data_IF_258044738490
#
_entry.id   IF_258044738490
#
_cell.length_a   1.000
_cell.length_b   1.000
_cell.length_c   1.000
_cell.angle_alpha   90.00
_cell.angle_beta   90.00
_cell.angle_gamma   90.00
#
_symmetry.space_group_name_H-M   'P 1'
#
loop_
_entity.id
_entity.type
_entity.pdbx_description
1 polymer ?
#
# COMPACT_ATOMS: atom_id res chain seq x y z
N UNK A 1 22.63 16.83 -1.06
CA UNK A 1 21.95 17.17 0.04
C UNK A 1 23.50 17.68 0.88
N UNK A 2 23.32 18.98 0.71
CA UNK A 2 24.45 19.66 1.76
C UNK A 2 24.58 18.84 3.20
N UNK A 3 25.44 18.40 4.13
CA UNK A 3 25.12 17.56 4.81
C UNK A 3 24.35 17.90 5.50
N UNK A 4 23.10 17.11 6.91
CA UNK A 4 22.81 17.81 7.68
C UNK A 4 23.33 18.45 8.82
N UNK A 5 23.34 19.50 8.14
CA UNK A 5 24.06 20.37 9.96
C UNK A 5 23.37 19.99 10.90
N UNK A 6 24.54 20.04 11.93
CA UNK A 6 23.99 19.06 13.47
C UNK A 6 22.81 19.78 14.20
N UNK A 7 22.10 18.68 14.02
CA UNK A 7 20.37 18.86 14.56
C UNK A 7 20.57 18.63 16.29
N UNK A 8 20.35 19.53 16.90
CA UNK A 8 20.37 19.16 18.31
C UNK A 8 18.47 18.95 18.08
N UNK A 9 18.20 18.01 18.98
CA UNK A 9 16.69 17.87 19.36
C UNK A 9 16.52 18.54 20.56
N UNK A 10 15.13 18.93 20.98
CA UNK A 10 14.53 19.64 21.89
C UNK A 10 14.40 18.04 22.58
N UNK A 11 14.21 18.16 24.29
CA UNK A 11 13.53 17.14 24.99
C UNK A 11 11.84 16.90 24.51
N UNK A 12 11.67 15.51 24.03
CA UNK A 12 10.32 15.01 23.90
C UNK A 12 9.24 15.29 24.62
N UNK A 13 8.32 15.77 23.98
CA UNK A 13 6.94 16.39 24.65
C UNK A 13 6.05 15.12 24.84
N UNK A 14 6.14 14.83 25.65
CA UNK A 14 4.46 13.47 25.63
C UNK A 14 3.03 14.20 26.22
N UNK A 15 2.20 13.88 25.01
CA UNK A 15 0.75 14.21 25.25
C UNK A 15 0.23 13.37 24.19
N UNK A 16 -0.80 13.46 24.71
CA UNK A 16 -1.73 12.54 23.93
C UNK A 16 -2.40 13.04 22.49
N UNK A 17 -2.46 12.00 21.48
CA UNK A 17 -2.83 12.41 20.30
C UNK A 17 -4.15 12.68 20.31
N UNK A 18 -4.29 13.58 18.98
CA UNK A 18 -6.20 13.75 18.87
C UNK A 18 -6.50 12.94 18.14
N UNK A 19 -5.67 12.13 17.22
CA UNK A 19 -6.48 11.01 16.64
C UNK A 19 -6.42 9.80 17.14
N UNK A 20 -7.37 8.72 16.91
CA UNK A 20 -7.30 7.39 16.96
C UNK A 20 -6.29 6.12 16.20
N UNK A 21 -6.29 6.66 14.91
CA UNK A 21 -5.42 5.93 13.76
C UNK A 21 -4.01 6.75 13.53
N UNK A 22 -2.74 5.95 13.35
CA UNK A 22 -1.79 6.07 12.72
C UNK A 22 -2.20 7.51 10.92
N UNK A 23 -1.30 8.23 10.53
CA UNK A 23 -1.73 8.94 9.21
C UNK A 23 -1.61 10.32 8.97
N UNK A 24 -2.73 10.50 7.94
CA UNK A 24 -2.66 11.57 7.94
C UNK A 24 -4.35 12.22 8.06
N UNK A 25 -4.19 13.00 8.99
CA UNK A 25 -5.68 13.22 9.33
C UNK A 25 -5.85 15.07 9.15
N UNK A 26 -6.19 15.57 7.94
CA UNK A 26 -6.97 16.87 8.10
C UNK A 26 -8.46 16.99 8.88
N UNK A 27 -8.23 18.49 9.08
CA UNK A 27 -9.12 19.31 9.81
C UNK A 27 -10.49 19.12 8.90
N UNK A 28 -11.33 19.60 9.26
CA UNK A 28 -12.86 19.64 8.39
C UNK A 28 -13.03 20.72 7.63
N UNK A 29 -12.09 21.71 7.53
CA UNK A 29 -12.19 23.03 6.74
C UNK A 29 -11.21 22.60 5.90
N UNK A 30 -9.55 21.89 6.27
CA UNK A 30 -9.17 21.32 5.72
C UNK A 30 -7.69 22.28 5.55
N UNK A 31 -7.35 23.63 6.67
CA UNK A 31 -6.46 24.75 6.87
C UNK A 31 -5.87 24.02 8.13
N UNK A 32 -6.07 22.87 8.44
CA UNK A 32 -4.59 22.07 9.44
C UNK A 32 -5.09 20.69 8.88
N UNK A 33 -3.87 19.46 9.63
CA UNK A 33 -3.27 18.66 9.21
C UNK A 33 -2.73 17.73 10.25
N UNK A 34 -3.47 16.20 11.13
CA UNK A 34 -2.47 16.09 11.83
C UNK A 34 -1.69 14.83 11.34
N UNK A 35 -0.36 14.78 11.83
CA UNK A 35 0.32 13.54 11.29
C UNK A 35 0.75 12.16 12.61
N UNK A 36 0.56 11.14 12.43
CA UNK A 36 0.39 10.31 13.46
C UNK A 36 1.13 9.19 12.69
N UNK A 37 2.39 8.70 13.48
CA UNK A 37 2.96 7.60 13.02
C UNK A 37 3.49 6.61 14.39
N UNK A 38 3.24 5.11 13.73
CA UNK A 38 3.17 4.64 15.01
C UNK A 38 4.83 4.08 14.98
N UNK A 39 5.20 3.85 16.19
CA UNK A 39 6.79 3.51 16.80
C UNK A 39 7.03 3.05 17.98
N UNK A 40 7.12 2.02 18.10
CA UNK A 40 7.70 1.22 19.30
C UNK A 40 8.00 -0.23 18.64
N UNK A 41 9.24 -1.06 18.95
CA UNK A 41 9.82 -2.13 18.32
C UNK A 41 9.41 -3.31 19.34
N UNK A 42 10.39 -4.62 19.36
CA UNK A 42 9.68 -5.41 19.65
C UNK A 42 10.39 -5.36 20.90
N UNK A 43 11.39 -4.54 21.45
CA UNK A 43 12.26 -4.44 22.78
C UNK A 43 11.33 -3.47 23.45
N UNK A 44 10.45 -2.93 23.05
CA UNK A 44 9.56 -1.55 23.73
C UNK A 44 10.69 -0.40 23.56
N UNK A 45 11.17 0.25 22.54
CA UNK A 45 12.35 0.90 22.39
C UNK A 45 11.37 2.03 21.59
N UNK A 46 11.01 3.17 21.70
CA UNK A 46 11.03 4.23 20.88
C UNK A 46 12.39 4.72 20.14
N UNK A 47 12.12 5.25 18.81
CA UNK A 47 13.04 6.56 18.48
C UNK A 47 13.62 7.41 19.62
N UNK A 48 14.44 8.14 19.41
CA UNK A 48 15.18 8.77 20.16
C UNK A 48 13.94 10.45 20.19
N UNK A 49 13.84 10.89 18.63
CA UNK A 49 13.05 12.24 18.00
C UNK A 49 12.54 11.75 16.78
N UNK A 50 11.72 12.34 16.56
CA UNK A 50 10.91 12.25 15.33
C UNK A 50 10.49 14.00 14.69
N UNK A 51 10.22 14.01 13.71
CA UNK A 51 10.68 15.39 13.41
C UNK A 51 9.26 15.68 11.26
N UNK A 52 8.76 16.42 11.35
CA UNK A 52 8.25 16.65 10.35
C UNK A 52 9.39 17.96 9.42
N UNK A 53 9.56 16.98 7.87
CA UNK A 53 10.07 17.76 6.94
C UNK A 53 9.37 17.64 6.17
N UNK A 54 9.20 18.73 5.01
CA UNK A 54 8.23 19.20 4.14
C UNK A 54 8.25 20.59 3.18
N UNK A 55 6.85 20.37 2.32
CA UNK A 55 7.31 21.64 1.68
C UNK A 55 6.28 22.77 2.46
N UNK A 56 5.63 22.48 3.73
CA UNK A 56 5.29 23.43 4.66
C UNK A 56 6.64 24.20 5.27
N UNK A 57 7.51 23.54 5.32
CA UNK A 57 8.48 23.92 6.49
C UNK A 57 10.46 23.94 5.62
N UNK A 58 9.99 24.34 4.34
CA UNK A 58 11.17 24.04 2.89
C UNK A 58 12.07 22.91 3.27
N UNK A 59 11.54 21.74 4.05
CA UNK A 59 12.38 20.58 3.99
C UNK A 59 13.40 20.92 4.98
N UNK A 60 13.18 21.66 6.31
CA UNK A 60 14.09 22.33 7.14
C UNK A 60 13.66 21.50 8.27
N UNK A 61 15.33 20.62 8.68
CA UNK A 61 14.91 19.80 10.21
C UNK A 61 15.08 21.07 11.44
N UNK A 62 13.74 21.44 12.17
CA UNK A 62 13.68 21.94 13.37
C UNK A 62 13.39 21.66 14.52
N UNK A 63 13.43 22.15 15.42
CA UNK A 63 12.82 21.96 16.86
C UNK A 63 11.25 22.55 16.63
N UNK A 64 11.19 23.45 15.86
CA UNK A 64 9.77 23.39 15.53
C UNK A 64 8.43 22.84 14.75
N UNK A 65 8.83 22.17 13.98
CA UNK A 65 8.47 20.55 13.59
C UNK A 65 8.84 19.43 14.39
N UNK A 66 9.01 19.53 15.49
CA UNK A 66 9.50 18.09 15.92
C UNK A 66 8.59 18.10 16.79
N UNK A 67 7.99 16.59 15.93
CA UNK A 67 6.53 15.83 16.91
C UNK A 67 6.55 15.22 18.61
N UNK A 68 5.10 15.14 19.13
CA UNK A 68 5.06 14.59 21.01
C UNK A 68 5.07 13.61 20.21
N UNK A 69 5.22 12.88 21.17
CA UNK A 69 4.56 11.33 21.64
C UNK A 69 3.48 10.90 22.35
N UNK A 70 2.92 10.52 21.97
CA UNK A 70 1.29 9.65 22.67
C UNK A 70 1.84 8.30 23.36
N UNK A 71 2.61 8.39 24.57
CA UNK A 71 2.79 6.58 24.88
C UNK A 71 1.84 5.80 25.10
N UNK A 72 0.94 5.80 25.15
CA UNK A 72 -0.31 5.24 25.45
C UNK A 72 -0.84 4.90 23.64
N UNK A 73 -0.70 5.48 22.93
CA UNK A 73 -0.85 4.82 21.22
C UNK A 73 0.26 4.38 20.36
N UNK A 74 1.42 5.09 21.37
CA UNK A 74 2.78 4.38 20.86
C UNK A 74 3.12 5.25 19.47
N UNK A 75 2.15 6.47 19.43
CA UNK A 75 2.13 7.77 18.19
C UNK A 75 3.17 8.70 18.47
N UNK A 76 4.12 9.24 17.41
CA UNK A 76 4.74 10.56 17.37
C UNK A 76 3.41 10.99 16.31
N UNK A 77 3.36 12.19 17.17
CA UNK A 77 2.54 13.18 16.51
C UNK A 77 2.40 14.97 16.07
N UNK A 78 2.23 15.41 14.87
CA UNK A 78 2.16 17.04 14.99
C UNK A 78 0.71 17.00 14.20
N UNK A 79 0.68 18.50 14.71
CA UNK A 79 -0.58 19.18 13.92
C UNK A 79 0.29 20.43 13.38
N UNK A 80 -0.01 20.26 11.96
CA UNK A 80 0.35 21.56 11.25
C UNK A 80 -0.89 22.51 10.54
N UNK A 81 -0.56 23.82 10.75
CA UNK A 81 -1.49 24.76 10.86
C UNK A 81 -1.12 25.81 9.36
N UNK A 82 -2.11 26.19 9.02
CA UNK A 82 -2.14 27.39 7.10
C UNK A 82 -1.49 26.51 5.96
N UNK A 83 -2.20 25.27 5.96
CA UNK A 83 -2.46 24.59 4.92
C UNK A 83 -3.50 24.93 3.73
N UNK A 84 -3.37 25.27 2.61
CA UNK A 84 -3.80 25.37 1.63
C UNK A 84 -4.66 24.19 1.70
N UNK A 85 -6.16 24.30 1.24
CA UNK A 85 -6.84 23.06 1.26
C UNK A 85 -6.61 22.12 -0.17
N UNK A 86 -6.21 23.53 -1.17
CA UNK A 86 -6.61 22.84 -2.79
C UNK A 86 -4.91 22.32 -3.13
N UNK A 87 -4.23 22.70 -2.65
CA UNK A 87 -2.67 22.62 -2.61
C UNK A 87 -2.29 21.03 -2.25
N UNK A 88 -1.44 20.75 -2.74
CA UNK A 88 -1.05 19.34 -2.86
C UNK A 88 0.53 19.44 -2.00
N UNK A 89 0.86 18.97 -0.94
CA UNK A 89 2.15 19.12 0.02
C UNK A 89 3.09 17.70 -0.02
N UNK A 90 4.63 17.54 0.09
CA UNK A 90 4.93 16.63 0.29
C UNK A 90 5.58 17.11 1.20
N UNK A 91 5.52 15.72 1.85
CA UNK A 91 6.42 15.39 3.26
C UNK A 91 7.03 14.27 3.19
N UNK A 92 7.88 14.21 4.36
CA UNK A 92 8.28 12.79 5.29
C UNK A 92 8.13 12.89 7.05
N UNK A 93 8.45 11.83 7.65
CA UNK A 93 9.09 11.96 8.67
C UNK A 93 10.05 11.60 8.52
N UNK A 94 11.23 12.24 10.25
CA UNK A 94 12.52 11.99 9.85
C UNK A 94 12.75 11.59 11.06
N UNK A 95 13.27 10.15 11.72
CA UNK A 95 13.55 10.11 12.72
C UNK A 95 14.68 9.47 13.25
N UNK A 96 14.96 10.06 14.18
CA UNK A 96 16.47 10.11 14.56
C UNK A 96 16.28 9.11 15.83
N UNK A 97 17.68 8.24 15.73
CA UNK A 97 18.10 7.28 16.12
C UNK A 97 19.83 7.38 16.37
N UNK A 98 20.08 7.00 17.69
CA UNK A 98 21.74 7.13 18.25
C UNK A 98 22.27 5.51 17.84
N UNK A 99 21.09 4.72 18.17
CA UNK A 99 21.86 3.49 17.77
C UNK A 99 21.32 3.29 16.41
N UNK A 100 20.35 3.39 15.67
CA UNK A 100 19.80 2.55 14.29
C UNK A 100 20.53 3.26 13.28
N UNK A 101 21.15 5.07 13.77
CA UNK A 101 21.06 6.09 12.48
C UNK A 101 19.44 6.50 12.22
N UNK A 102 20.03 7.82 11.75
CA UNK A 102 18.83 8.94 11.01
C UNK A 102 18.23 7.99 9.87
N UNK A 103 17.11 8.26 9.74
CA UNK A 103 16.06 7.54 8.46
C UNK A 103 14.98 9.12 8.28
N UNK A 104 15.08 8.93 6.57
CA UNK A 104 13.83 9.66 6.28
C UNK A 104 12.60 8.41 5.61
N UNK A 105 11.18 8.53 6.35
CA UNK A 105 10.48 7.64 5.88
C UNK A 105 9.14 8.40 5.25
N UNK A 106 8.29 8.26 4.23
CA UNK A 106 6.96 8.58 3.81
C UNK A 106 5.95 8.07 4.81
N UNK A 107 4.55 8.32 5.00
CA UNK A 107 3.94 7.72 5.40
C UNK A 107 3.31 6.39 4.77
N UNK A 108 3.13 5.71 5.46
CA UNK A 108 2.30 4.00 5.29
C UNK A 108 1.21 3.96 4.59
N UNK A 109 0.36 5.40 5.04
CA UNK A 109 -1.38 5.46 4.57
C UNK A 109 -1.46 6.72 3.52
N UNK A 110 -0.10 7.11 2.72
CA UNK A 110 -0.27 8.04 1.90
C UNK A 110 -1.01 7.46 0.96
N UNK A 111 -1.61 8.64 0.14
CA UNK A 111 -2.41 7.71 -1.09
C UNK A 111 -1.44 8.15 -2.46
N UNK A 112 -0.50 9.27 -2.12
CA UNK A 112 0.64 9.29 -3.18
C UNK A 112 1.57 9.45 -2.68
N UNK A 113 2.80 9.28 -3.59
CA UNK A 113 4.39 9.29 -3.39
C UNK A 113 4.65 10.17 -4.68
N UNK A 114 6.42 10.08 -4.30
CA UNK A 114 6.88 11.15 -5.16
C UNK A 114 8.59 10.29 -5.62
N UNK A 115 8.91 9.80 -6.26
CA UNK A 115 10.54 9.14 -6.45
C UNK A 115 11.49 9.87 -7.10
N UNK A 116 12.65 10.24 -6.12
CA UNK A 116 13.05 11.17 -6.92
C UNK A 116 13.93 10.71 -8.27
N UNK A 117 14.67 8.90 -8.17
CA UNK A 117 15.21 7.84 -9.13
C UNK A 117 14.63 8.22 -10.24
N UNK A 118 12.70 7.88 -9.97
CA UNK A 118 12.30 7.33 -11.08
C UNK A 118 11.44 8.28 -11.87
N UNK A 119 10.49 9.17 -11.27
CA UNK A 119 9.32 10.26 -11.89
C UNK A 119 9.96 10.99 -13.01
N UNK A 120 11.00 11.31 -12.83
CA UNK A 120 11.14 12.12 -14.14
C UNK A 120 11.26 11.63 -15.37
N UNK A 121 10.91 10.14 -15.72
CA UNK A 121 10.74 9.79 -16.94
C UNK A 121 9.48 8.95 -17.27
N UNK A 122 8.96 9.39 -16.13
CA UNK A 122 7.04 9.54 -16.13
C UNK A 122 6.55 10.90 -16.72
N UNK A 123 7.57 12.42 -16.41
CA UNK A 123 7.45 13.40 -16.79
C UNK A 123 7.88 13.27 -18.41
N UNK A 124 8.81 12.90 -18.74
CA UNK A 124 9.85 12.92 -19.89
C UNK A 124 8.87 12.50 -20.96
N UNK A 125 7.94 11.30 -20.77
CA UNK A 125 7.18 10.10 -21.34
C UNK A 125 5.42 11.01 -21.24
N UNK A 126 5.44 12.14 -20.75
CA UNK A 126 4.39 12.37 -20.95
C UNK A 126 3.27 11.26 -19.80
N UNK A 127 3.67 10.71 -19.03
CA UNK A 127 2.94 10.09 -18.22
C UNK A 127 2.31 10.55 -17.11
N UNK A 128 3.27 11.97 -16.09
CA UNK A 128 2.92 12.20 -15.08
C UNK A 128 2.91 13.63 -15.55
N UNK A 129 1.85 14.38 -15.20
CA UNK A 129 2.10 15.82 -15.38
C UNK A 129 2.97 16.84 -14.99
N UNK A 130 3.75 17.55 -15.93
CA UNK A 130 4.97 18.50 -15.43
C UNK A 130 4.02 19.58 -14.37
N UNK A 131 3.19 19.72 -14.59
CA UNK A 131 2.22 20.89 -13.33
C UNK A 131 1.83 20.57 -12.42
N UNK A 132 2.36 18.98 -11.97
CA UNK A 132 1.82 18.20 -10.65
C UNK A 132 2.61 18.80 -10.03
N UNK A 133 2.75 17.90 -8.45
CA UNK A 133 3.46 18.31 -7.58
C UNK A 133 4.68 17.06 -8.36
N UNK A 134 6.15 17.75 -8.14
CA UNK A 134 7.18 16.99 -8.56
C UNK A 134 8.28 16.43 -7.28
N UNK A 135 9.05 16.10 -7.20
CA UNK A 135 10.08 15.44 -6.27
C UNK A 135 11.02 16.90 -5.84
N UNK A 136 11.05 16.90 -4.73
CA UNK A 136 11.58 18.09 -4.13
C UNK A 136 13.10 17.60 -4.05
N UNK A 137 13.87 17.71 -5.65
CA UNK A 137 14.95 17.56 -5.84
C UNK A 137 16.17 18.72 -5.36
N UNK A 138 17.14 17.98 -4.50
CA UNK A 138 18.25 18.47 -3.50
C UNK A 138 17.92 18.85 -2.08
N UNK A 139 16.41 19.16 -2.07
CA UNK A 139 16.23 19.17 -0.17
C UNK A 139 15.56 17.95 0.35
N UNK A 140 15.57 16.54 -0.08
CA UNK A 140 15.42 15.45 0.36
C UNK A 140 15.79 14.32 -0.30
N UNK A 141 16.00 13.56 0.64
CA UNK A 141 15.94 11.75 -0.33
C UNK A 141 15.51 11.01 -0.05
N UNK A 142 15.34 9.53 -0.81
CA UNK A 142 14.38 8.41 -0.35
C UNK A 142 12.40 8.77 -0.86
N UNK A 143 11.98 8.03 -0.84
CA UNK A 143 10.28 8.46 -1.40
C UNK A 143 9.74 9.46 -0.31
N UNK A 144 9.12 10.05 -0.95
CA UNK A 144 8.31 11.73 -0.38
C UNK A 144 7.06 11.26 -0.32
N UNK A 145 6.01 11.46 0.62
CA UNK A 145 4.66 11.28 0.64
C UNK A 145 4.15 12.21 0.08
N UNK A 146 2.86 12.39 -0.37
CA UNK A 146 1.66 13.06 -0.73
C UNK A 146 0.80 13.19 0.00
N UNK A 147 0.17 14.55 0.74
CA UNK A 147 -1.34 14.80 0.75
C UNK A 147 -1.41 15.64 0.08
N UNK A 148 -3.17 16.34 -0.06
CA UNK A 148 -3.93 17.35 0.06
C UNK A 148 -5.08 17.17 0.82
N UNK A 149 -5.44 18.29 1.74
CA UNK A 149 -6.57 18.24 2.69
C UNK A 149 -7.82 18.41 2.39
N UNK A 150 -7.96 18.55 1.02
CA UNK A 150 -9.24 18.46 0.54
C UNK A 150 -9.53 18.66 -1.20
N UNK A 151 -8.68 17.48 -1.45
CA UNK A 151 -9.44 17.30 -2.76
C UNK A 151 -10.75 17.01 -3.51
N UNK A 152 -10.66 17.45 -4.67
CA UNK A 152 -12.12 17.00 -5.65
C UNK A 152 -12.33 15.57 -5.08
N UNK A 153 -14.01 15.31 -5.03
CA UNK A 153 -14.38 14.16 -4.78
C UNK A 153 -14.71 13.69 -6.26
N UNK A 154 -13.87 12.28 -6.55
CA UNK A 154 -14.76 11.87 -7.88
C UNK A 154 -16.14 11.34 -7.80
N UNK A 155 -16.99 11.87 -8.95
CA UNK A 155 -18.25 11.80 -9.01
C UNK A 155 -18.56 10.39 -10.33
N UNK A 156 -18.83 9.16 -9.52
CA UNK A 156 -19.42 8.02 -9.41
C UNK A 156 -20.82 7.87 -10.31
N UNK A 157 -20.36 7.37 -11.51
CA UNK A 157 -22.02 7.39 -12.63
C UNK A 157 -22.60 6.03 -11.91
N UNK A 158 -22.12 4.83 -11.65
CA UNK A 158 -22.56 3.42 -10.81
C UNK A 158 -22.26 3.58 -9.25
N UNK A 159 -22.85 3.81 -8.69
CA UNK A 159 -23.02 3.45 -7.24
C UNK A 159 -23.12 2.37 -6.29
N UNK A 160 -23.79 1.58 -7.63
CA UNK A 160 -24.32 0.38 -6.83
C UNK A 160 -24.82 -1.30 -7.45
N UNK A 161 -23.17 -1.03 -8.40
CA UNK A 161 -22.48 -1.98 -9.44
C UNK A 161 -22.47 -3.46 -7.86
N UNK A 162 -23.08 -4.99 -8.65
CA UNK A 162 -22.83 -6.19 -7.88
C UNK A 162 -22.52 -6.89 -8.68
N UNK A 163 -21.56 -7.87 -8.68
CA UNK A 163 -21.73 -9.24 -8.96
C UNK A 163 -22.72 -9.94 -9.03
N UNK A 164 -23.42 -10.10 -10.50
CA UNK A 164 -24.24 -11.27 -9.89
C UNK A 164 -24.55 -12.22 -9.58
N UNK A 165 -23.54 -13.22 -9.97
CA UNK A 165 -23.22 -14.91 -9.24
C UNK A 165 -21.71 -14.64 -9.36
N UNK A 166 -21.41 -14.66 -8.52
CA UNK A 166 -19.80 -14.96 -7.92
C UNK A 166 -19.27 -16.57 -8.70
N UNK A 167 -19.93 -17.11 -8.82
CA UNK A 167 -19.45 -18.59 -9.07
C UNK A 167 -20.10 -18.63 -10.88
N UNK A 168 -20.09 -17.67 -11.42
CA UNK A 168 -20.19 -17.40 -12.85
C UNK A 168 -19.09 -16.51 -13.61
N UNK A 169 -18.36 -15.86 -12.63
CA UNK A 169 -17.44 -15.24 -13.10
C UNK A 169 -16.46 -15.33 -14.08
N UNK A 170 -15.80 -14.91 -15.33
CA UNK A 170 -15.20 -15.07 -16.40
C UNK A 170 -14.10 -14.04 -16.18
N UNK A 171 -12.77 -14.24 -15.55
CA UNK A 171 -11.99 -13.50 -15.58
C UNK A 171 -10.82 -13.60 -16.44
N UNK A 172 -10.52 -12.07 -17.22
CA UNK A 172 -9.43 -11.62 -18.13
C UNK A 172 -8.59 -10.73 -16.92
N UNK A 173 -7.81 -11.26 -16.75
CA UNK A 173 -6.23 -11.06 -15.88
C UNK A 173 -5.58 -9.97 -17.33
N UNK A 174 -5.25 -8.74 -16.40
CA UNK A 174 -4.65 -7.66 -17.47
C UNK A 174 -3.87 -6.90 -16.81
N UNK A 175 -2.77 -6.80 -17.01
CA UNK A 175 -1.46 -5.56 -16.89
C UNK A 175 -1.33 -4.58 -17.63
N UNK A 176 -1.49 -3.11 -17.43
CA UNK A 176 -2.04 -2.49 -18.42
C UNK A 176 -0.79 -1.78 -19.65
N UNK A 177 0.73 -2.16 -19.04
CA UNK A 177 1.58 -1.60 -19.69
C UNK A 177 1.31 -2.70 -21.01
N UNK A 178 1.23 -4.10 -20.68
CA UNK A 178 1.18 -5.10 -21.65
C UNK A 178 0.08 -5.51 -23.01
N UNK A 179 -1.26 -4.85 -21.81
CA UNK A 179 -2.18 -4.91 -22.67
C UNK A 179 -2.54 -3.74 -23.99
N UNK A 180 -1.90 -2.13 -23.63
CA UNK A 180 -1.57 -1.26 -24.77
C UNK A 180 -0.49 -0.86 -25.19
N UNK A 181 0.76 -1.19 -24.46
CA UNK A 181 1.47 -0.30 -24.38
C UNK A 181 2.32 -0.84 -25.93
N UNK A 182 3.02 0.30 -26.52
CA UNK A 182 3.56 0.12 -28.03
C UNK A 182 4.98 0.72 -27.79
N UNK A 183 5.57 -0.58 -27.88
CA UNK A 183 7.51 -0.84 -27.73
C UNK A 183 7.58 -0.15 -26.33
N UNK A 184 8.67 1.01 -26.23
CA UNK A 184 8.78 1.03 -24.56
C UNK A 184 8.07 2.56 -24.34
N UNK A 185 7.11 2.60 -25.51
CA UNK A 185 6.46 4.32 -24.83
C UNK A 185 5.38 3.95 -24.00
N UNK A 186 6.16 4.50 -22.60
CA UNK A 186 5.32 4.35 -21.06
C UNK A 186 3.58 4.56 -21.56
N UNK A 187 3.53 6.01 -22.08
CA UNK A 187 2.31 7.18 -22.26
C UNK A 187 1.30 5.64 -22.73
N UNK A 188 1.61 5.10 -23.75
CA UNK A 188 1.01 4.31 -24.34
C UNK A 188 -0.06 2.82 -23.36
N UNK A 189 0.61 2.76 -22.43
CA UNK A 189 0.73 1.44 -21.62
C UNK A 189 0.11 2.43 -20.08
N UNK A 190 -0.93 3.51 -20.44
CA UNK A 190 -1.55 3.88 -18.97
C UNK A 190 -3.00 3.12 -18.90
N UNK A 191 -3.41 2.89 -18.01
CA UNK A 191 -4.81 2.98 -17.70
C UNK A 191 -6.02 3.79 -18.18
N UNK A 192 -5.79 4.48 -19.02
CA UNK A 192 -6.52 6.17 -19.45
C UNK A 192 -6.47 5.08 -21.36
N UNK A 193 -5.34 4.60 -21.60
CA UNK A 193 -5.43 3.65 -22.94
C UNK A 193 -6.10 2.41 -22.64
N UNK A 194 -6.04 1.93 -21.54
CA UNK A 194 -6.66 1.10 -21.47
C UNK A 194 -8.14 0.75 -21.29
N UNK A 195 -8.85 1.88 -20.95
CA UNK A 195 -9.92 2.35 -20.82
C UNK A 195 -10.77 2.68 -22.10
N UNK A 196 -10.43 2.87 -23.27
CA UNK A 196 -10.30 2.79 -24.20
C UNK A 196 -10.74 1.69 -25.07
N UNK A 197 -10.04 0.71 -24.46
CA UNK A 197 -10.15 -1.01 -25.16
C UNK A 197 -11.07 -1.86 -23.81
N UNK A 198 -12.46 -1.30 -23.07
CA UNK A 198 -13.13 -2.23 -22.57
C UNK A 198 -14.32 -3.10 -23.46
N UNK A 199 -14.52 -2.02 -24.37
CA UNK A 199 -15.60 -2.69 -25.29
C UNK A 199 -15.15 -3.94 -26.21
N UNK A 200 -13.70 -4.13 -26.30
CA UNK A 200 -13.03 -4.93 -27.15
C UNK A 200 -13.23 -6.26 -25.83
N UNK A 201 -12.73 -6.03 -24.51
CA UNK A 201 -13.28 -7.18 -23.42
C UNK A 201 -14.17 -7.50 -22.88
N UNK A 202 -15.30 -6.60 -23.33
CA UNK A 202 -16.37 -7.01 -23.29
C UNK A 202 -16.86 -7.84 -24.30
N UNK A 203 -16.40 -7.97 -25.60
CA UNK A 203 -16.84 -8.76 -26.73
C UNK A 203 -16.43 -9.89 -26.67
N UNK A 204 -15.53 -10.27 -25.77
CA UNK A 204 -14.46 -11.63 -25.19
C UNK A 204 -15.46 -12.40 -24.39
N UNK A 205 -16.86 -11.75 -23.91
CA UNK A 205 -17.64 -12.60 -23.17
C UNK A 205 -17.13 -12.41 -21.35
N UNK A 206 -15.97 -11.77 -21.34
CA UNK A 206 -15.81 -11.53 -19.42
C UNK A 206 -16.37 -10.98 -19.02
N UNK A 207 -16.96 -11.04 -17.72
CA UNK A 207 -17.71 -9.70 -16.95
C UNK A 207 -16.57 -9.93 -15.74
N UNK A 208 -15.45 -9.92 -15.72
CA UNK A 208 -14.19 -9.52 -14.84
C UNK A 208 -13.02 -9.55 -15.20
N UNK A 209 -12.74 -8.08 -14.76
CA UNK A 209 -11.23 -7.89 -15.01
C UNK A 209 -10.37 -8.15 -14.13
N UNK A 210 -9.57 -9.00 -13.74
CA UNK A 210 -8.36 -8.80 -12.33
C UNK A 210 -7.09 -7.59 -12.66
N UNK A 211 -6.78 -7.08 -12.20
CA UNK A 211 -5.61 -6.08 -12.30
C UNK A 211 -4.98 -6.75 -11.72
N UNK A 212 -3.39 -6.96 -12.47
CA UNK A 212 -2.45 -7.15 -11.61
C UNK A 212 -1.80 -6.25 -10.87
N UNK A 213 -0.83 -6.49 -9.94
CA UNK A 213 -1.12 -5.46 -8.61
C UNK A 213 -0.57 -3.97 -9.31
N UNK A 214 -1.32 -3.01 -8.91
CA UNK A 214 -1.38 -1.48 -9.11
C UNK A 214 -0.78 -0.59 -7.88
N UNK A 215 -0.71 -0.98 -6.85
CA UNK A 215 -0.65 -0.35 -5.53
C UNK A 215 1.04 0.08 -5.85
N UNK A 216 1.48 1.27 -5.78
CA UNK A 216 2.72 1.53 -5.63
C UNK A 216 3.76 0.31 -5.36
N UNK A 217 4.59 0.44 -6.57
CA UNK A 217 6.02 -0.07 -6.79
C UNK A 217 7.08 0.41 -6.66
N UNK A 218 8.77 -0.70 -6.40
CA UNK A 218 9.51 0.34 -6.69
C UNK A 218 9.96 0.11 -8.01
N UNK A 219 10.20 1.74 -8.93
CA UNK A 219 10.66 1.53 -10.17
C UNK A 219 9.24 1.89 -11.03
N UNK A 220 9.75 1.92 -12.83
CA UNK A 220 7.93 2.02 -13.56
C UNK A 220 7.75 1.30 -14.37
N UNK A 221 8.34 0.05 -14.06
CA UNK A 221 8.39 -1.09 -14.85
C UNK A 221 7.79 -2.53 -14.35
N UNK A 222 7.11 -2.78 -13.71
CA UNK A 222 7.09 -4.17 -13.34
C UNK A 222 5.96 -4.86 -13.26
N UNK A 223 5.67 -5.98 -12.67
CA UNK A 223 4.36 -6.86 -12.57
C UNK A 223 3.84 -6.18 -11.61
N UNK A 224 4.27 -5.66 -10.70
CA UNK A 224 3.66 -5.06 -9.26
C UNK A 224 3.20 -5.87 -8.05
N UNK A 225 4.42 -7.00 -8.32
CA UNK A 225 4.49 -7.88 -7.09
C UNK A 225 6.07 -7.60 -6.10
N UNK A 226 6.07 -6.33 -6.05
CA UNK A 226 7.06 -5.62 -5.48
C UNK A 226 6.58 -4.48 -4.80
N UNK A 227 5.70 -4.39 -3.83
CA UNK A 227 4.82 -3.22 -3.40
C UNK A 227 6.19 -2.76 -2.52
N UNK A 228 5.41 -1.23 -2.17
CA UNK A 228 6.47 -0.91 -1.17
C UNK A 228 5.33 0.93 -0.43
N UNK A 229 4.17 0.99 -1.29
CA UNK A 229 3.10 1.86 -0.46
C UNK A 229 1.74 1.31 -0.75
N UNK A 230 1.01 0.93 0.18
CA UNK A 230 -0.09 0.21 -0.54
C UNK A 230 -1.19 1.06 -0.27
N UNK A 231 -1.47 1.99 -0.08
CA UNK A 231 -2.52 2.77 -0.38
C UNK A 231 -2.24 3.97 -1.20
N UNK A 232 -1.25 3.74 -1.85
CA UNK A 232 -0.96 4.75 -3.43
C UNK A 232 -1.04 4.16 -4.18
N UNK A 233 -1.87 4.76 -5.21
CA UNK A 233 -2.01 3.83 -7.25
C UNK A 233 -0.69 4.12 -7.50
N UNK A 234 0.33 3.35 -8.38
CA UNK A 234 1.33 3.35 -8.70
C UNK A 234 1.07 4.69 -10.42
N UNK A 235 1.58 5.62 -9.89
CA UNK A 235 1.84 6.64 -11.18
C UNK A 235 2.30 5.91 -12.74
N UNK A 236 3.10 5.06 -12.36
CA UNK A 236 3.60 4.85 -14.08
C UNK A 236 2.17 4.22 -14.51
N UNK A 237 0.51 4.07 -14.29
CA UNK A 237 -0.22 3.68 -15.07
C UNK A 237 -1.42 4.58 -15.35
N UNK A 238 -0.99 5.56 -14.00
CA UNK A 238 -2.16 7.29 -14.24
C UNK A 238 -2.51 7.48 -12.42
N UNK A 239 -3.29 8.35 -12.83
CA UNK A 239 -4.00 9.37 -11.16
C UNK A 239 -4.78 8.56 -10.88
N UNK A 240 -5.22 8.99 -9.87
CA UNK A 240 -6.04 8.27 -8.64
C UNK A 240 -8.23 8.40 -9.39
N UNK A 241 -7.70 9.39 -9.73
CA UNK A 241 -8.92 9.90 -11.02
C UNK A 241 -8.95 8.86 -12.15
N UNK A 242 -7.97 8.67 -12.77
CA UNK A 242 -8.09 7.86 -14.19
C UNK A 242 -8.72 6.16 -13.39
N UNK A 243 -7.77 5.96 -12.42
CA UNK A 243 -7.87 4.48 -11.99
C UNK A 243 -9.83 4.33 -11.30
N UNK A 244 -10.38 5.39 -10.72
CA UNK A 244 -11.46 5.15 -10.20
C UNK A 244 -12.14 5.23 -11.83
N UNK A 245 -12.49 6.32 -12.75
CA UNK A 245 -12.86 6.14 -13.85
C UNK A 245 -13.04 4.94 -14.54
N UNK A 246 -11.52 4.48 -14.89
CA UNK A 246 -11.75 2.40 -15.15
C UNK A 246 -12.36 1.43 -14.71
N UNK A 247 -12.64 1.60 -13.21
CA UNK A 247 -13.97 1.21 -12.49
C UNK A 247 -14.65 1.58 -12.66
N UNK A 248 -15.35 2.56 -12.98
CA UNK A 248 -16.48 3.52 -13.01
C UNK A 248 -17.38 2.73 -14.88
N UNK A 249 -16.17 2.96 -15.36
CA UNK A 249 -16.37 2.52 -16.36
C UNK A 249 -16.53 1.09 -17.06
N UNK A 250 -15.73 0.15 -16.27
CA UNK A 250 -16.35 -1.14 -16.15
C UNK A 250 -17.43 -1.29 -15.54
N UNK A 251 -18.06 -0.97 -14.64
CA UNK A 251 -19.12 -1.03 -13.80
C UNK A 251 -20.04 -0.74 -15.00
N UNK A 252 -20.14 0.31 -15.83
CA UNK A 252 -21.04 0.64 -16.39
C UNK A 252 -21.39 -0.35 -17.65
N UNK A 253 -20.52 -1.38 -18.26
CA UNK A 253 -20.07 -2.41 -18.66
C UNK A 253 -20.71 -3.43 -17.97
N UNK A 254 -21.21 -3.76 -16.84
CA UNK A 254 -21.53 -4.77 -16.63
C UNK A 254 -20.04 -5.73 -15.65
N UNK A 255 -18.78 -5.38 -15.77
CA UNK A 255 -17.50 -5.44 -15.67
C UNK A 255 -17.32 -5.60 -14.25
N UNK A 256 -17.20 -6.51 -13.01
CA UNK A 256 -16.35 -6.23 -12.34
C UNK A 256 -14.68 -6.14 -12.24
N UNK A 257 -14.46 -5.43 -10.92
CA UNK A 257 -12.93 -5.04 -11.42
C UNK A 257 -11.98 -5.95 -9.59
N UNK A 258 -11.34 -6.91 -10.11
CA UNK A 258 -11.04 -7.26 -9.11
C UNK A 258 -9.33 -6.62 -8.75
N UNK A 259 -8.73 -6.72 -7.60
CA UNK A 259 -7.61 -6.26 -7.63
C UNK A 259 -6.17 -7.56 -7.15
N UNK A 260 -5.41 -7.61 -7.60
CA UNK A 260 -4.43 -8.41 -7.25
C UNK A 260 -3.47 -7.72 -5.92
N UNK A 261 -3.41 -8.24 -5.25
CA UNK A 261 -3.25 -7.68 -3.75
C UNK A 261 -1.82 -8.57 -3.35
N UNK A 262 -1.08 -7.87 -2.78
CA UNK A 262 0.53 -8.49 -2.75
C UNK A 262 0.65 -8.64 -1.19
N UNK A 263 0.44 -9.21 -0.15
CA UNK A 263 0.71 -8.54 1.70
C UNK A 263 1.63 -9.73 1.98
N UNK A 264 1.87 -11.05 1.18
CA UNK A 264 3.23 -11.89 1.62
C UNK A 264 4.49 -11.30 2.14
N UNK A 265 4.67 -9.86 1.62
CA UNK A 265 5.72 -9.00 1.40
C UNK A 265 5.54 -7.97 0.86
N UNK A 266 6.67 -6.78 1.23
CA UNK A 266 7.11 -5.88 0.71
C UNK A 266 8.53 -5.57 0.47
N UNK A 267 9.03 -4.07 -0.41
CA UNK A 267 10.71 -4.18 -0.75
C UNK A 267 10.75 -2.99 0.35
N UNK A 268 11.95 -3.14 0.72
CA UNK A 268 12.92 -2.47 1.43
C UNK A 268 12.88 -1.02 1.39
N UNK A 269 11.78 -0.46 0.49
CA UNK A 269 11.43 0.95 0.34
C UNK A 269 10.10 1.07 1.02
N UNK A 270 9.62 0.27 1.25
CA UNK A 270 8.19 0.81 2.26
C UNK A 270 8.93 1.31 3.84
N UNK A 271 8.00 1.63 4.41
CA UNK A 271 8.44 2.92 5.44
C UNK A 271 8.82 2.20 6.81
N UNK A 272 7.67 1.02 7.06
CA UNK A 272 7.97 0.04 8.18
C UNK A 272 9.28 -1.11 7.88
N UNK A 273 9.37 -1.28 7.01
CA UNK A 273 10.75 -2.02 6.33
C UNK A 273 11.91 -1.00 7.06
N UNK A 274 11.88 0.26 6.53
CA UNK A 274 13.12 1.29 6.53
C UNK A 274 13.10 1.82 8.24
N UNK A 275 12.34 1.99 8.75
CA UNK A 275 12.15 2.20 10.15
C UNK A 275 12.78 1.35 11.30
N UNK A 276 12.72 0.33 11.10
CA UNK A 276 13.97 -0.72 11.60
C UNK A 276 14.35 -1.82 10.90
N UNK A 277 15.79 -1.10 10.29
CA UNK A 277 16.73 -1.53 9.14
C UNK A 277 17.90 -2.23 9.62
N UNK A 278 18.51 -3.07 9.11
CA UNK A 278 19.77 -3.52 9.38
C UNK A 278 20.38 -3.42 8.17
N UNK A 279 20.99 -2.45 7.87
CA UNK A 279 21.98 -2.09 6.82
C UNK A 279 23.32 -2.73 6.37
N UNK A 280 23.62 -3.71 7.20
CA UNK A 280 24.96 -4.91 7.09
C UNK A 280 24.46 -5.42 6.39
N UNK A 281 23.19 -6.19 6.78
CA UNK A 281 22.94 -7.25 6.05
C UNK A 281 21.58 -7.13 5.14
N UNK A 282 20.97 -5.97 4.80
CA UNK A 282 20.32 -5.35 4.20
C UNK A 282 19.06 -6.11 4.17
N UNK A 283 18.61 -6.25 5.50
CA UNK A 283 16.99 -6.84 5.67
C UNK A 283 16.51 -5.73 7.02
N UNK A 284 15.51 -6.03 6.89
CA UNK A 284 14.46 -5.73 8.49
C UNK A 284 15.38 -6.29 9.38
N UNK A 285 15.46 -5.47 10.45
CA UNK A 285 15.82 -5.26 11.38
C UNK A 285 15.28 -6.34 12.94
N UNK A 286 15.68 -7.51 13.77
CA UNK A 286 15.26 -8.19 14.50
C UNK A 286 14.23 -7.75 15.45
N UNK A 287 14.49 -6.22 15.79
CA UNK A 287 13.49 -6.01 16.49
C UNK A 287 12.50 -4.99 15.66
N UNK A 288 12.13 -5.55 14.54
CA UNK A 288 11.16 -4.91 13.90
C UNK A 288 9.40 -5.23 13.66
N UNK A 289 8.64 -5.06 14.33
CA UNK A 289 6.96 -5.18 14.89
C UNK A 289 6.13 -6.02 13.66
N UNK A 290 6.55 -5.35 12.26
CA UNK A 290 6.26 -5.90 11.29
C UNK A 290 6.55 -7.21 10.07
N UNK A 291 8.19 -7.03 10.50
CA UNK A 291 9.02 -8.05 9.25
C UNK A 291 9.64 -8.86 9.94
N UNK A 292 9.45 -10.18 9.39
CA UNK A 292 10.29 -11.40 10.13
C UNK A 292 11.72 -10.71 9.11
N UNK A 293 12.79 -10.89 9.86
CA UNK A 293 14.43 -10.75 9.15
C UNK A 293 14.54 -11.86 8.39
N UNK A 294 13.91 -13.10 8.38
CA UNK A 294 13.70 -14.46 6.92
C UNK A 294 12.52 -14.78 7.67
N UNK A 295 12.27 -15.00 5.71
CA UNK A 295 10.94 -15.65 6.20
C UNK A 295 10.95 -17.23 6.97
N UNK A 296 10.02 -17.71 7.68
CA UNK A 296 9.93 -18.92 8.39
C UNK A 296 9.47 -19.97 6.81
N UNK A 297 8.79 -19.44 5.84
CA UNK A 297 8.57 -20.72 4.61
C UNK A 297 9.76 -20.19 3.53
N UNK A 298 9.68 -21.42 2.49
CA UNK A 298 10.29 -21.33 1.61
C UNK A 298 10.18 -20.49 0.53
N UNK A 299 8.95 -19.30 0.37
CA UNK A 299 8.49 -18.38 -0.16
C UNK A 299 9.14 -16.82 0.02
N UNK A 300 10.71 -17.13 0.27
CA UNK A 300 10.82 -16.01 0.69
C UNK A 300 11.33 -14.98 -0.53
N UNK A 301 10.63 -13.87 -0.74
CA UNK A 301 10.69 -12.76 -1.57
C UNK A 301 10.46 -11.31 -1.05
N UNK A 302 11.44 -10.50 -1.02
CA UNK A 302 11.78 -9.71 -0.18
C UNK A 302 11.87 -8.88 0.98
N UNK A 303 11.07 -8.37 1.69
CA UNK A 303 10.92 -8.90 3.15
C UNK A 303 9.49 -9.61 3.50
N UNK A 304 9.72 -10.14 4.34
CA UNK A 304 8.69 -10.91 4.81
C UNK A 304 7.35 -10.55 5.80
N UNK A 305 6.36 -10.02 5.97
CA UNK A 305 5.10 -10.11 6.91
C UNK A 305 5.14 -10.84 8.03
N UNK A 306 5.18 -10.68 9.12
CA UNK A 306 4.88 -10.80 10.18
C UNK A 306 3.70 -10.99 10.30
N UNK A 307 2.43 -11.99 9.76
CA UNK A 307 0.91 -12.13 9.51
C UNK A 307 0.03 -12.32 11.21
N UNK A 308 0.79 -12.60 12.09
CA UNK A 308 0.59 -12.98 13.60
C UNK A 308 1.04 -11.43 14.23
N UNK A 309 1.51 -10.42 13.64
CA UNK A 309 1.58 -9.17 14.40
C UNK A 309 0.26 -8.65 14.66
N UNK A 310 -0.66 -8.25 14.97
CA UNK A 310 -1.42 -7.38 15.33
C UNK A 310 -1.48 -5.93 14.50
N UNK A 311 -0.34 -5.55 14.31
CA UNK A 311 0.32 -4.49 13.56
C UNK A 311 0.32 -4.58 12.32
N UNK A 312 0.66 -5.85 11.92
CA UNK A 312 0.88 -6.09 10.46
C UNK A 312 -1.06 -6.46 9.88
N UNK A 313 -1.75 -7.06 10.75
CA UNK A 313 -2.97 -7.79 10.54
C UNK A 313 -3.72 -6.45 10.33
N UNK A 314 -3.96 -5.54 11.38
CA UNK A 314 -4.50 -3.94 11.54
C UNK A 314 -4.49 -2.96 10.21
N UNK A 315 -3.12 -2.84 9.65
CA UNK A 315 -2.59 -2.38 8.40
C UNK A 315 -3.60 -3.01 7.02
N UNK A 316 -3.10 -4.55 7.07
CA UNK A 316 -3.95 -5.26 5.93
C UNK A 316 -5.42 -5.19 5.97
N UNK A 317 -5.98 -5.03 7.13
CA UNK A 317 -7.55 -4.99 6.85
C UNK A 317 -7.87 -3.89 6.84
N UNK A 318 -7.28 -2.87 6.91
CA UNK A 318 -7.40 -1.15 7.05
C UNK A 318 -7.17 -0.99 5.44
N UNK A 319 -6.11 -1.58 5.03
CA UNK A 319 -5.73 -1.48 3.60
C UNK A 319 -6.72 -1.94 2.57
N UNK A 320 -6.96 -3.24 2.98
CA UNK A 320 -8.75 -3.68 2.52
C UNK A 320 -10.09 -2.88 2.18
N UNK A 321 -10.46 -2.54 3.33
CA UNK A 321 -11.63 -1.64 3.59
C UNK A 321 -11.33 -0.36 2.86
N UNK A 322 -10.03 0.59 3.02
CA UNK A 322 -9.92 1.28 1.75
C UNK A 322 -9.88 0.99 0.37
N UNK A 323 -9.32 0.25 -0.52
CA UNK A 323 -9.73 -0.24 -1.41
C UNK A 323 -10.93 -0.62 -1.60
N UNK A 324 -11.76 -1.15 -1.55
CA UNK A 324 -13.48 -1.74 -1.45
C UNK A 324 -13.90 -0.18 -1.61
N UNK A 325 -13.59 0.12 -0.55
CA UNK A 325 -14.94 1.74 -0.20
C UNK A 325 -14.11 3.34 -1.62
N UNK A 326 -12.98 3.69 -1.31
CA UNK A 326 -12.31 4.39 -1.73
C UNK A 326 -12.38 4.37 -3.52
N UNK A 327 -11.94 2.92 -4.05
CA UNK A 327 -11.97 2.52 -5.22
C UNK A 327 -13.23 1.64 -5.79
N UNK A 328 -14.14 1.24 -5.30
CA UNK A 328 -14.88 0.32 -5.35
C UNK A 328 -14.85 -0.52 -5.91
N UNK A 329 -13.99 -1.61 -5.45
CA UNK A 329 -13.36 -2.84 -6.24
C UNK A 329 -14.56 -3.78 -5.99
N UNK A 330 -14.65 -4.75 -6.64
CA UNK A 330 -15.82 -5.60 -6.43
C UNK A 330 -14.83 -7.17 -5.65
N UNK A 331 -13.56 -6.95 -5.34
CA UNK A 331 -13.03 -8.25 -4.41
C UNK A 331 -11.86 -8.02 -4.84
N UNK A 332 -10.46 -9.00 -4.58
CA UNK A 332 -9.23 -9.23 -4.79
C UNK A 332 -8.61 -11.29 -5.36
N UNK A 333 -7.72 -10.93 -5.63
CA UNK A 333 -7.25 -12.26 -5.87
C UNK A 333 -5.68 -11.95 -4.56
N UNK A 334 -5.36 -12.32 -3.90
CA UNK A 334 -4.46 -12.49 -2.89
C UNK A 334 -3.17 -13.10 -2.96
N UNK A 335 -1.86 -12.81 -3.40
CA UNK A 335 -0.84 -13.17 -3.79
C UNK A 335 -0.36 -14.13 -2.57
N UNK A 336 0.35 -15.12 -3.37
CA UNK A 336 1.29 -15.65 -2.07
C UNK A 336 0.82 -16.38 -0.59
N UNK A 337 -0.63 -16.51 -0.57
CA UNK A 337 -1.47 -16.69 0.85
C UNK A 337 -1.13 -17.76 1.39
N UNK A 338 -0.10 -18.84 0.61
CA UNK A 338 0.99 -19.98 1.64
C UNK A 338 1.68 -19.56 2.29
N UNK A 339 2.45 -18.43 2.18
CA UNK A 339 3.47 -17.81 3.17
C UNK A 339 2.54 -16.89 4.10
N UNK A 340 1.51 -16.65 4.64
CA UNK A 340 0.63 -16.14 5.73
C UNK A 340 1.01 -16.79 7.14
N UNK A 341 2.03 -17.36 7.15
CA UNK A 341 2.47 -18.22 8.29
C UNK A 341 3.64 -17.67 8.67
N UNK A 342 4.03 -17.96 10.55
CA UNK A 342 4.80 -17.94 11.12
C UNK A 342 5.53 -19.44 11.25
N UNK A 343 4.57 -20.29 11.21
CA UNK A 343 5.52 -21.83 11.23
C UNK A 343 6.33 -22.16 9.81
N UNK A 344 7.10 -22.93 10.89
CA UNK A 344 8.77 -23.12 9.84
C UNK A 344 7.35 -24.36 8.78
N UNK A 345 8.77 -23.90 7.72
CA UNK A 345 8.59 -25.12 6.85
C UNK A 345 9.84 -25.27 5.59
N UNK A 346 9.14 -26.01 4.78
CA UNK A 346 10.31 -26.12 3.55
C UNK A 346 9.51 -26.68 2.66
N UNK A 347 9.76 -26.43 1.38
CA UNK A 347 8.80 -26.68 0.00
C UNK A 347 8.12 -28.68 -0.05
N UNK A 348 8.14 -29.17 0.86
CA UNK A 348 8.11 -30.49 1.22
C UNK A 348 6.46 -30.63 1.88
N UNK A 349 6.91 -29.67 3.12
CA UNK A 349 5.70 -29.27 4.12
C UNK A 349 4.61 -27.60 4.32
N UNK A 350 5.36 -27.31 3.28
CA UNK A 350 4.58 -25.91 3.40
C UNK A 350 3.04 -26.04 2.90
N UNK A 351 2.75 -27.26 2.16
CA UNK A 351 1.50 -27.11 1.42
C UNK A 351 0.66 -27.88 2.87
N UNK A 352 1.11 -28.30 4.08
CA UNK A 352 0.48 -29.21 5.08
C UNK A 352 -0.57 -28.33 5.44
N UNK A 353 -1.49 -28.67 6.01
CA UNK A 353 -2.66 -27.84 7.03
C UNK A 353 -1.49 -27.29 8.16
N UNK A 354 -2.42 -25.65 7.93
CA UNK A 354 -1.35 -24.58 8.88
C UNK A 354 -2.96 -23.98 9.62
N UNK A 355 -3.60 -24.85 10.99
CA UNK A 355 -4.46 -23.79 11.45
C UNK A 355 -4.43 -22.64 11.57
N UNK A 356 -2.86 -21.96 11.93
CA UNK A 356 -2.79 -20.75 11.89
C UNK A 356 -2.79 -19.57 11.22
N UNK A 357 -2.57 -20.55 9.76
CA UNK A 357 -2.80 -19.68 8.64
C UNK A 357 -4.32 -19.28 8.12
N UNK A 358 -5.15 -20.51 8.38
CA UNK A 358 -6.64 -20.42 8.62
C UNK A 358 -7.20 -19.24 8.96
N UNK A 359 -6.88 -19.37 10.44
CA UNK A 359 -7.29 -18.05 11.48
C UNK A 359 -7.21 -16.91 10.67
N UNK A 360 -5.86 -16.68 10.10
CA UNK A 360 -4.78 -15.52 9.67
C UNK A 360 -6.36 -14.93 8.20
N UNK A 361 -6.63 -15.84 7.13
CA UNK A 361 -7.12 -15.62 6.28
C UNK A 361 -8.54 -15.54 6.45
N UNK A 362 -9.19 -15.64 7.52
CA UNK A 362 -10.61 -15.95 8.15
C UNK A 362 -10.73 -14.48 8.88
N UNK A 363 -9.81 -13.72 9.00
CA UNK A 363 -9.39 -12.84 9.86
C UNK A 363 -9.89 -11.60 8.39
N UNK A 364 -8.80 -11.71 7.38
CA UNK A 364 -8.88 -10.77 6.66
C UNK A 364 -10.13 -10.75 5.38
N UNK A 365 -10.77 -12.23 5.27
CA UNK A 365 -12.04 -12.39 4.92
C UNK A 365 -13.39 -11.82 5.59
N UNK A 366 -13.08 -11.65 6.58
CA UNK A 366 -14.27 -11.02 7.57
C UNK A 366 -13.95 -9.45 7.73
N UNK A 367 -13.38 -9.01 7.24
CA UNK A 367 -12.94 -7.44 6.59
C UNK A 367 -13.60 -7.27 5.23
N UNK A 368 -13.33 -8.28 4.65
CA UNK A 368 -13.61 -8.04 3.03
C UNK A 368 -15.23 -8.05 3.21
N UNK A 369 -15.62 -8.99 3.96
CA UNK A 369 -16.97 -9.65 3.78
C UNK A 369 -18.08 -8.55 4.63
N UNK A 370 -17.49 -7.89 5.78
CA UNK A 370 -18.03 -6.83 6.39
C UNK A 370 -18.28 -5.47 5.41
N UNK A 371 -17.34 -4.82 4.82
CA UNK A 371 -17.05 -4.00 4.07
C UNK A 371 -18.03 -4.03 3.30
N UNK A 372 -18.16 -5.32 1.89
CA UNK A 372 -19.12 -5.46 0.88
C UNK A 372 -18.84 -6.65 0.91
N UNK A 373 -20.64 -6.93 1.52
CA UNK A 373 -20.86 -8.80 1.25
C UNK A 373 -20.79 -9.34 -0.04
N UNK A 374 -20.70 -8.48 -1.19
CA UNK A 374 -20.91 -8.68 -2.35
C UNK A 374 -19.28 -9.08 -2.89
N UNK A 375 -18.30 -8.51 -2.17
CA UNK A 375 -16.84 -8.56 -2.64
C UNK A 375 -16.64 -9.98 -2.23
N UNK A 376 -15.42 -10.30 -3.35
CA UNK A 376 -14.89 -11.87 -3.73
C UNK A 376 -13.61 -11.97 -3.19
N UNK A 377 -13.22 -12.60 -2.50
CA UNK A 377 -11.91 -12.79 -2.21
C UNK A 377 -11.04 -14.36 -2.68
N UNK A 378 -10.22 -14.24 -3.44
CA UNK A 378 -9.80 -15.40 -4.46
C UNK A 378 -8.37 -15.48 -3.93
N UNK A 379 -7.57 -16.53 -3.34
CA UNK A 379 -7.03 -16.91 -2.85
C UNK A 379 -5.47 -17.75 -3.78
N UNK A 380 -4.50 -17.05 -4.14
CA UNK A 380 -3.14 -18.07 -4.84
C UNK A 380 -2.81 -18.92 -3.62
N UNK A 381 -3.48 -19.91 -3.44
CA UNK A 381 -2.87 -20.98 -2.08
C UNK A 381 -2.12 -22.08 -2.03
N UNK A 382 -2.89 -22.98 -2.91
CA UNK A 382 -1.83 -24.08 -3.63
C UNK A 382 -1.59 -24.90 -2.08
N UNK A 383 -2.48 -24.97 -1.13
CA UNK A 383 -2.02 -25.98 -0.34
C UNK A 383 -2.84 -27.08 0.21
N UNK A 384 -2.59 -28.02 0.65
CA UNK A 384 -3.09 -29.38 0.67
C UNK A 384 -5.13 -28.95 0.52
N UNK A 385 -5.84 -30.01 0.13
CA UNK A 385 -7.14 -30.11 0.36
C UNK A 385 -8.13 -30.06 1.13
N UNK A 386 -7.29 -30.62 2.24
CA UNK A 386 -8.13 -30.54 4.19
C UNK A 386 -8.11 -29.01 4.21
N UNK A 387 -6.70 -28.23 3.88
CA UNK A 387 -7.02 -26.41 4.77
C UNK A 387 -7.76 -25.69 2.84
N UNK A 388 -7.59 -26.36 2.53
CA UNK A 388 -8.61 -25.25 1.00
C UNK A 388 -10.27 -25.58 1.10
N UNK A 389 -10.09 -26.85 1.56
CA UNK A 389 -11.97 -26.88 1.63
C UNK A 389 -11.81 -26.37 3.46
N UNK A 390 -11.60 -25.92 3.94
CA UNK A 390 -11.87 -25.21 4.75
C UNK A 390 -12.28 -23.65 4.45
N UNK A 391 -11.17 -23.21 3.84
CA UNK A 391 -11.08 -22.00 3.63
C UNK A 391 -12.64 -21.46 2.48
N UNK A 392 -12.55 -22.54 1.42
CA UNK A 392 -13.68 -22.56 0.64
C UNK A 392 -15.29 -22.31 1.48
N UNK A 393 -15.25 -23.40 2.51
CA UNK A 393 -16.50 -23.26 3.16
C UNK A 393 -16.53 -22.27 4.11
N UNK A 394 -15.56 -21.52 4.12
CA UNK A 394 -15.85 -20.01 5.07
C UNK A 394 -16.22 -19.81 3.65
N UNK A 395 -15.82 -19.35 2.89
CA UNK A 395 -16.64 -18.09 1.56
C UNK A 395 -15.31 -17.72 0.88
N UNK A 396 -14.04 -18.37 0.69
CA UNK A 396 -13.13 -17.66 -0.06
C UNK A 396 -13.04 -18.41 -1.30
N UNK A 397 -12.11 -18.52 -2.37
CA UNK A 397 -12.35 -18.71 -3.35
C UNK A 397 -10.66 -19.05 -3.67
N UNK A 398 -10.80 -20.33 -4.17
CA UNK A 398 -9.07 -20.96 -4.15
C UNK A 398 -9.11 -21.25 -6.10
N UNK A 399 -7.49 -20.35 -6.32
CA UNK A 399 -7.25 -21.09 -7.70
C UNK A 399 -7.19 -22.14 -7.84
N UNK A 400 -7.05 -23.18 -8.66
CA UNK A 400 -6.81 -24.29 -9.00
C UNK A 400 -6.22 -24.44 -9.92
N UNK A 401 -5.09 -25.36 -10.02
CA UNK A 401 -4.71 -25.79 -11.39
C UNK A 401 -5.03 -26.78 -11.80
N UNK A 402 -6.11 -25.95 -13.10
CA UNK A 402 -6.74 -27.68 -14.02
C UNK A 402 -6.46 -29.13 -14.40
N UNK A 403 -4.67 -28.91 -13.70
CA UNK A 403 -4.01 -29.98 -14.54
C UNK A 403 -3.84 -31.28 -13.12
N UNK A 404 -4.13 -30.10 -11.86
CA UNK A 404 -4.05 -31.59 -10.75
C UNK A 404 -5.10 -32.13 -10.50
N UNK A 405 -6.60 -32.46 -11.30
CA UNK A 405 -7.70 -32.47 -10.74
C UNK A 405 -7.97 -34.27 -10.94
#
# INVERSE_FOLDING_TARGET
VTGDKTFTPAPVEIAACPVEEAGIHPSADGTSVTFALYDLDTDNNYKDYACLIGDFNDWELSTEYQMKRDNDKHFWWYTVTGIDPAKEYGFQYYMGSEKDGNVRIGDPYCEKVLDGSNDKYLVEQGVYPASAIQYPNGKTTGIVSVFQTKPASYNWQVSDFKIDNPDNMVIYELLFRDFTQVGSELATGTIKEATKHLDYIKSLGVNAIELMPIQEFDGNNSWGYNPCYYFAMDKAYGTKEEYKQFIDECHKQGIAVLLDVVYNHATGSHPFAKLYWNSKESKTAKNNPWFNVDAPHPFSVFHDFNHESPLVREFVKRNLKFLLEEYKFDGFRFDLTKGFTQNKSNESTASNKDDSRIVILKDYYKTVNTTNPNAVMILEHFCNLDEESELAKAGMKLWHNMNES
#
